data_IF_926097342082
#
_entry.id   IF_926097342082
#
_cell.length_a   1.000
_cell.length_b   1.000
_cell.length_c   1.000
_cell.angle_alpha   90.00
_cell.angle_beta   90.00
_cell.angle_gamma   90.00
#
_symmetry.space_group_name_H-M   'P 1'
#
loop_
_entity.id
_entity.type
_entity.pdbx_description
1 polymer ?
#
# COMPACT_ATOMS: atom_id res chain seq x y z
N UNK A 1 -3.18 10.58 11.84
CA UNK A 1 -2.86 9.98 11.90
C UNK A 1 -3.92 8.68 12.02
N UNK A 2 -4.25 8.75 11.13
CA UNK A 2 -5.12 7.59 11.00
C UNK A 2 -5.37 6.67 9.69
N UNK A 3 -5.35 5.76 9.74
CA UNK A 3 -4.90 4.94 8.62
C UNK A 3 -6.07 4.76 7.28
N UNK A 4 -7.41 5.36 8.02
CA UNK A 4 -7.91 5.99 6.66
C UNK A 4 -8.29 7.54 6.03
N UNK A 5 -7.32 8.29 5.85
CA UNK A 5 -6.78 9.45 5.17
C UNK A 5 -6.84 9.05 3.57
N UNK A 6 -7.95 9.24 3.01
CA UNK A 6 -7.57 9.82 1.31
C UNK A 6 -6.69 10.48 0.75
N UNK A 7 -5.69 10.04 -0.27
CA UNK A 7 -4.05 10.53 0.05
C UNK A 7 -4.14 10.99 -1.10
N UNK A 8 -5.28 12.67 -1.05
CA UNK A 8 -4.41 13.62 -1.84
C UNK A 8 -3.16 14.26 -1.24
N UNK A 9 -1.75 13.68 -0.90
CA UNK A 9 -0.63 14.06 -0.02
C UNK A 9 -0.34 15.01 -1.15
N UNK A 10 -0.28 16.09 -1.10
CA UNK A 10 0.65 17.34 -1.54
C UNK A 10 1.55 17.55 -1.10
N UNK A 11 2.50 16.46 -0.45
CA UNK A 11 3.24 16.18 0.41
C UNK A 11 4.17 14.91 0.43
N UNK A 12 5.66 15.05 -0.02
CA UNK A 12 6.71 13.97 -0.66
C UNK A 12 6.13 13.22 0.70
N UNK A 13 5.94 11.59 0.81
CA UNK A 13 6.27 10.36 1.71
C UNK A 13 7.42 10.01 1.41
N UNK A 14 7.90 9.13 2.26
CA UNK A 14 9.12 8.72 2.03
C UNK A 14 8.82 7.05 1.33
N UNK A 15 9.26 7.05 0.69
CA UNK A 15 9.24 5.04 -0.29
C UNK A 15 9.01 4.44 1.19
N UNK A 16 9.29 4.16 1.67
CA UNK A 16 8.67 3.03 2.58
C UNK A 16 7.74 2.90 3.93
N UNK A 17 7.26 4.26 4.07
CA UNK A 17 5.38 4.39 4.41
C UNK A 17 4.78 3.66 3.84
N UNK A 18 5.24 4.49 2.36
CA UNK A 18 3.77 4.16 1.53
C UNK A 18 4.17 2.74 0.92
N UNK A 19 5.35 1.64 0.96
CA UNK A 19 4.85 0.30 0.57
C UNK A 19 4.09 -0.09 1.97
N UNK A 20 4.88 0.13 3.11
CA UNK A 20 4.14 -0.62 4.16
C UNK A 20 2.41 -0.18 4.17
N UNK A 21 2.42 0.94 3.73
CA UNK A 21 0.76 1.28 3.78
C UNK A 21 0.00 0.16 2.72
N UNK A 22 0.75 0.03 1.53
CA UNK A 22 -0.04 -0.65 0.11
C UNK A 22 0.10 -1.94 0.90
N UNK A 23 0.90 -2.49 1.31
CA UNK A 23 0.65 -3.79 2.17
C UNK A 23 -0.15 -4.48 3.20
N UNK A 24 -0.58 -2.96 4.39
CA UNK A 24 -1.11 -3.22 5.46
C UNK A 24 -2.78 -4.03 5.29
N UNK A 25 -3.26 -3.75 4.42
CA UNK A 25 -4.73 -3.80 3.97
C UNK A 25 -4.91 -5.11 3.98
N UNK A 26 -3.90 -5.88 2.86
CA UNK A 26 -3.94 -6.97 2.19
C UNK A 26 -3.46 -8.29 3.38
N UNK A 27 -2.13 -7.86 4.22
CA UNK A 27 -1.91 -8.26 5.79
C UNK A 27 -3.25 -8.59 6.52
N UNK A 28 -3.69 -7.57 6.77
CA UNK A 28 -4.51 -7.19 7.60
C UNK A 28 -5.66 -7.97 7.85
N UNK A 29 -6.42 -8.09 6.74
CA UNK A 29 -7.95 -8.64 5.92
C UNK A 29 -7.36 -10.29 5.90
N UNK A 30 -6.53 -10.30 5.24
CA UNK A 30 -6.12 -11.90 5.28
C UNK A 30 -6.10 -12.75 6.31
N UNK A 31 -5.00 -12.16 7.67
CA UNK A 31 -5.08 -12.85 8.42
C UNK A 31 -6.37 -12.71 8.89
N UNK A 32 -7.40 -11.71 9.42
CA UNK A 32 -8.52 -11.30 10.06
C UNK A 32 -9.69 -12.52 9.60
N UNK A 33 -9.19 -13.08 7.98
CA UNK A 33 -10.37 -14.25 7.02
C UNK A 33 -9.90 -15.63 7.39
N UNK A 34 -8.32 -15.88 7.79
CA UNK A 34 -8.16 -16.76 8.05
C UNK A 34 -8.49 -17.01 9.63
N UNK A 35 -8.63 -15.91 10.33
CA UNK A 35 -8.98 -16.36 12.24
C UNK A 35 -10.53 -16.86 12.00
N UNK A 36 -11.08 -16.16 11.28
CA UNK A 36 -12.44 -16.55 10.66
C UNK A 36 -12.75 -17.79 10.50
N UNK A 37 -12.32 -18.06 9.53
CA UNK A 37 -12.09 -19.61 9.28
C UNK A 37 -12.26 -20.34 9.70
N UNK A 38 -11.37 -20.25 11.06
CA UNK A 38 -10.82 -20.86 11.67
C UNK A 38 -11.42 -21.28 12.94
N UNK A 39 -11.95 -20.32 13.26
CA UNK A 39 -13.32 -19.91 14.81
C UNK A 39 -14.40 -20.51 14.43
N UNK A 40 -14.69 -19.99 12.55
CA UNK A 40 -16.45 -20.31 12.60
C UNK A 40 -15.87 -21.27 11.10
N UNK A 41 -15.93 -22.83 11.09
CA UNK A 41 -15.71 -23.28 10.17
C UNK A 41 -16.79 -23.75 9.14
N UNK A 42 -18.12 -23.62 9.74
CA UNK A 42 -19.71 -23.47 8.96
C UNK A 42 -19.76 -22.31 8.16
N UNK A 43 -18.79 -21.44 7.99
CA UNK A 43 -18.88 -20.69 7.38
C UNK A 43 -17.83 -20.12 6.21
N UNK A 44 -16.90 -21.17 6.73
CA UNK A 44 -15.76 -21.29 6.01
C UNK A 44 -15.30 -20.69 4.40
N UNK A 45 -16.25 -21.52 3.68
CA UNK A 45 -16.61 -21.19 2.19
C UNK A 45 -16.88 -19.63 1.84
N UNK A 46 -17.51 -19.09 2.63
CA UNK A 46 -17.57 -17.55 2.47
C UNK A 46 -16.76 -16.71 2.74
N UNK A 47 -15.37 -17.45 3.86
CA UNK A 47 -14.40 -16.38 4.20
C UNK A 47 -13.11 -16.74 3.20
N UNK A 48 -13.40 -17.99 2.97
CA UNK A 48 -12.49 -18.00 1.63
C UNK A 48 -12.85 -17.01 0.18
N UNK A 49 -13.70 -17.17 0.25
CA UNK A 49 -14.33 -15.99 -1.04
C UNK A 49 -13.82 -14.73 -0.71
N UNK A 50 -14.00 -14.44 0.64
CA UNK A 50 -13.73 -13.10 0.51
C UNK A 50 -12.53 -12.87 0.73
N UNK A 51 -11.84 -13.91 1.16
CA UNK A 51 -9.78 -14.11 1.03
C UNK A 51 -8.96 -14.04 0.09
N UNK A 52 -10.05 -14.61 -1.03
CA UNK A 52 -9.71 -14.68 -2.33
C UNK A 52 -9.87 -13.17 -3.31
N UNK A 53 -11.25 -12.63 -3.16
CA UNK A 53 -11.53 -11.16 -2.78
C UNK A 53 -10.94 -10.43 -2.62
N UNK A 54 -10.09 -10.37 -1.61
CA UNK A 54 -9.38 -8.95 -1.05
C UNK A 54 -7.59 -9.52 -1.57
N UNK A 55 -7.48 -10.43 -2.04
CA UNK A 55 -6.20 -10.96 -2.95
C UNK A 55 -6.32 -10.25 -4.34
N UNK A 56 -7.49 -10.53 -4.84
CA UNK A 56 -7.77 -9.92 -6.71
C UNK A 56 -7.77 -7.95 -6.42
N UNK A 57 -8.38 -7.86 -5.46
CA UNK A 57 -8.21 -6.11 -5.25
C UNK A 57 -6.93 -5.75 -5.12
N UNK A 58 -6.05 -6.23 -4.12
CA UNK A 58 -4.74 -6.00 -3.76
C UNK A 58 -3.92 -6.29 -5.46
N UNK A 59 -4.16 -6.81 -5.76
CA UNK A 59 -2.93 -7.41 -6.93
C UNK A 59 -2.71 -6.16 -7.73
N UNK A 60 -3.56 -4.66 -7.79
CA UNK A 60 -2.80 -3.64 -8.12
C UNK A 60 -2.20 -2.91 -7.19
N UNK A 61 -1.87 -3.25 -5.89
CA UNK A 61 -1.30 -2.57 -5.07
C UNK A 61 0.31 -3.36 -4.87
N UNK A 62 0.12 -4.45 -4.88
CA UNK A 62 1.17 -4.97 -5.23
C UNK A 62 2.25 -5.34 -6.39
N UNK A 63 1.45 -4.22 -7.42
CA UNK A 63 1.81 -3.93 -8.85
C UNK A 63 2.55 -2.44 -8.63
N UNK A 64 2.03 -1.77 -8.31
CA UNK A 64 2.63 -0.70 -7.93
C UNK A 64 3.51 -0.92 -6.81
N UNK A 65 3.49 -1.79 -5.74
CA UNK A 65 4.64 -1.76 -4.64
C UNK A 65 6.13 -2.78 -5.56
N UNK A 66 6.19 -3.24 -6.66
CA UNK A 66 7.14 -4.19 -7.96
C UNK A 66 7.10 -2.81 -8.53
N UNK A 67 7.00 -1.97 -8.88
CA UNK A 67 7.19 -0.93 -9.60
C UNK A 67 8.32 -0.07 -8.40
N UNK A 68 8.00 0.33 -7.35
CA UNK A 68 8.26 1.38 -6.61
C UNK A 68 9.57 0.41 -6.07
N UNK A 69 9.58 -0.31 -5.54
CA UNK A 69 10.61 -1.62 -5.59
C UNK A 69 12.22 -1.52 -6.26
N UNK A 70 11.56 -1.56 -7.34
CA UNK A 70 12.19 -1.85 -8.98
C UNK A 70 12.93 -0.29 -8.59
N UNK A 71 12.01 0.72 -9.07
CA UNK A 71 12.44 1.84 -9.35
C UNK A 71 13.38 2.23 -7.94
N UNK A 72 14.90 2.33 -8.15
CA UNK A 72 16.05 2.63 -7.35
C UNK A 72 15.92 3.92 -7.22
N UNK A 73 15.61 4.92 -7.78
CA UNK A 73 15.35 6.73 -7.71
C UNK A 73 14.92 7.17 -6.81
N UNK A 74 15.04 7.85 -6.48
CA UNK A 74 14.22 9.03 -5.42
C UNK A 74 14.02 8.34 -3.87
N UNK A 75 13.72 8.93 -2.64
CA UNK A 75 13.70 8.50 -1.26
C UNK A 75 11.88 9.14 -1.04
N UNK A 76 11.35 9.34 -1.71
CA UNK A 76 10.03 10.05 -1.50
C UNK A 76 9.34 9.70 -2.72
N UNK A 77 7.91 9.94 -2.72
CA UNK A 77 6.84 9.69 -3.62
C UNK A 77 5.66 10.47 -2.98
N UNK A 78 5.30 11.25 -4.11
CA UNK A 78 4.24 11.90 -4.79
C UNK A 78 3.34 11.59 -5.08
N UNK A 79 1.92 11.03 -5.23
CA UNK A 79 0.96 11.11 -5.80
C UNK A 79 0.44 12.36 -5.90
N UNK A 80 0.32 12.41 -7.69
CA UNK A 80 -0.49 13.44 -8.46
C UNK A 80 -1.96 12.77 -9.07
N UNK A 81 -2.19 13.49 -9.48
CA UNK A 81 -4.32 12.81 -10.13
C UNK A 81 -3.81 12.33 -11.39
N UNK A 82 -1.95 12.62 -12.11
CA UNK A 82 -2.17 11.74 -13.72
C UNK A 82 -1.41 10.75 -13.19
N UNK A 83 -0.85 10.33 -12.09
CA UNK A 83 0.19 9.18 -11.48
C UNK A 83 1.02 9.11 -10.11
N UNK A 84 1.84 8.19 -10.10
CA UNK A 84 2.85 8.29 -9.32
C UNK A 84 4.46 8.98 -9.54
N UNK A 85 4.61 9.73 -8.76
CA UNK A 85 5.85 10.78 -9.00
C UNK A 85 7.30 10.34 -8.05
N UNK A 86 8.30 9.87 -8.38
CA UNK A 86 9.37 9.68 -7.48
C UNK A 86 10.40 10.64 -7.45
N UNK A 87 10.64 11.07 -6.17
CA UNK A 87 11.15 12.38 -5.95
C UNK A 87 12.69 12.09 -5.49
N UNK A 88 13.94 13.15 -5.25
CA UNK A 88 14.76 13.09 -5.32
C UNK A 88 14.75 14.19 -4.20
N UNK A 89 15.06 14.31 -2.83
CA UNK A 89 15.64 15.22 -2.32
C UNK A 89 16.96 16.15 -2.65
N UNK A 90 16.58 16.95 -3.46
CA UNK A 90 17.78 18.25 -4.09
C UNK A 90 18.74 18.87 -2.72
N UNK A 91 19.55 19.25 -2.41
CA UNK A 91 19.94 19.50 -1.71
C UNK A 91 20.44 21.46 -2.04
N UNK A 92 19.47 22.11 -2.36
CA UNK A 92 19.89 23.64 -3.10
C UNK A 92 21.05 23.75 -2.51
N UNK A 93 22.06 24.53 -3.25
CA UNK A 93 23.60 24.87 -3.00
C UNK A 93 23.29 26.32 -2.62
N UNK A 94 22.57 27.19 -2.85
CA UNK A 94 22.03 28.10 -2.99
C UNK A 94 21.08 28.81 -1.59
N UNK A 95 20.55 27.83 -0.88
CA UNK A 95 20.42 28.01 0.39
C UNK A 95 21.70 28.07 2.19
N UNK A 96 22.60 29.06 1.59
CA UNK A 96 23.34 29.14 2.72
C UNK A 96 21.84 29.43 4.80
#
# INVERSE_FOLDING_TARGET
WLIFYNTYVNQPVHKFYFCINLILPLIILSAMFVYLTISFPQYGHYFMFLLALNFGISITDLLYLKIIIFSNYGQYIEEHSTGINILKKIKNPYHL
#
